data_IF_831698334342
#
_entry.id   IF_831698334342
#
_cell.length_a   1.000
_cell.length_b   1.000
_cell.length_c   1.000
_cell.angle_alpha   90.00
_cell.angle_beta   90.00
_cell.angle_gamma   90.00
#
_symmetry.space_group_name_H-M   'P 1'
#
loop_
_entity.id
_entity.type
_entity.pdbx_description
1 polymer ?
#
# COMPACT_ATOMS: atom_id res chain seq x y z
N UNK A 1 -10.29 18.96 8.46
CA UNK A 1 -9.34 17.72 7.91
C UNK A 1 -8.78 18.54 7.53
N UNK A 2 -7.21 18.41 8.39
CA UNK A 2 -5.93 19.17 8.61
C UNK A 2 -4.83 18.39 7.09
N UNK A 3 -5.07 19.29 6.09
CA UNK A 3 -3.77 18.07 4.87
C UNK A 3 -2.67 19.13 5.24
N UNK A 4 -1.65 18.27 5.56
CA UNK A 4 -0.10 18.70 5.86
C UNK A 4 0.61 18.66 4.73
N UNK A 5 1.05 19.35 4.07
CA UNK A 5 1.71 19.89 2.79
C UNK A 5 3.12 19.85 2.84
N UNK A 6 4.21 19.34 1.98
CA UNK A 6 5.82 19.03 2.64
C UNK A 6 6.12 20.06 1.39
N UNK A 7 6.51 20.85 1.06
CA UNK A 7 7.88 21.16 -0.19
C UNK A 7 9.07 20.49 0.17
N UNK A 8 9.75 19.67 -1.07
CA UNK A 8 10.93 19.52 -1.10
C UNK A 8 11.64 20.07 -1.91
N UNK A 9 12.92 20.10 -1.41
CA UNK A 9 14.57 20.58 -2.09
C UNK A 9 14.66 20.44 -3.00
N UNK A 10 14.30 19.49 -3.58
CA UNK A 10 14.83 19.14 -4.95
C UNK A 10 13.80 17.71 -5.64
N UNK A 11 13.84 17.29 -6.79
CA UNK A 11 13.16 16.16 -7.22
C UNK A 11 13.64 14.73 -6.76
N UNK A 12 15.06 14.76 -6.68
CA UNK A 12 15.42 13.50 -6.25
C UNK A 12 15.26 13.11 -4.66
N UNK A 13 14.78 13.78 -3.95
CA UNK A 13 14.75 14.04 -2.56
C UNK A 13 13.07 13.47 -2.58
N UNK A 14 12.11 14.12 -3.05
CA UNK A 14 10.90 14.12 -3.58
C UNK A 14 10.68 12.28 -3.57
N UNK A 15 11.21 12.02 -4.73
CA UNK A 15 11.62 10.79 -5.19
C UNK A 15 11.75 9.65 -4.20
N UNK A 16 12.70 9.87 -3.76
CA UNK A 16 13.32 9.09 -2.46
C UNK A 16 12.35 9.03 -1.61
N UNK A 17 11.36 10.33 -0.72
CA UNK A 17 10.59 10.29 -0.01
C UNK A 17 9.45 9.58 -0.32
N UNK A 18 8.81 9.35 -1.42
CA UNK A 18 7.59 8.79 -2.08
C UNK A 18 7.85 7.38 -1.99
N UNK A 19 8.99 6.88 -2.53
CA UNK A 19 9.34 5.91 -2.67
C UNK A 19 9.27 4.89 -1.49
N UNK A 20 10.14 5.45 -0.63
CA UNK A 20 10.05 4.52 1.03
C UNK A 20 8.60 5.01 1.40
N UNK A 21 8.09 5.84 1.84
CA UNK A 21 6.70 5.75 1.88
C UNK A 21 5.54 4.82 1.23
N UNK A 22 5.63 4.78 -0.21
CA UNK A 22 5.45 3.29 -1.03
C UNK A 22 5.33 1.97 -0.37
N UNK A 23 6.39 2.08 -0.55
CA UNK A 23 7.35 0.48 0.21
C UNK A 23 7.61 -0.01 1.66
N UNK A 24 7.38 1.09 2.36
CA UNK A 24 7.92 1.07 3.79
C UNK A 24 6.75 1.46 4.73
N UNK A 25 5.37 1.81 3.96
CA UNK A 25 4.58 2.12 5.09
C UNK A 25 2.82 1.95 4.12
N UNK A 26 2.80 2.48 3.13
CA UNK A 26 1.52 2.57 2.37
C UNK A 26 1.56 0.90 1.88
N UNK A 27 2.20 -0.11 1.44
CA UNK A 27 2.13 -1.27 0.73
C UNK A 27 1.78 -1.86 1.59
N UNK A 28 2.26 -1.81 2.87
CA UNK A 28 2.74 -3.21 3.78
C UNK A 28 1.81 -2.66 4.96
N UNK A 29 1.54 -1.56 5.38
CA UNK A 29 0.77 -1.34 6.53
C UNK A 29 -0.41 -0.42 6.76
N UNK A 30 -1.02 0.35 5.45
CA UNK A 30 -1.72 1.55 5.18
C UNK A 30 -3.04 0.25 5.23
N UNK A 31 -3.70 0.51 6.07
CA UNK A 31 -5.06 0.08 6.08
C UNK A 31 -6.01 0.64 5.15
N UNK A 32 -6.98 -0.10 4.25
CA UNK A 32 -8.04 0.75 2.96
C UNK A 32 -9.05 -0.55 3.38
N UNK A 33 -10.63 0.39 3.62
CA UNK A 33 -11.81 -0.07 3.60
C UNK A 33 -12.36 -0.59 2.42
N UNK A 34 -11.60 -0.70 1.36
CA UNK A 34 -11.95 -1.71 0.14
C UNK A 34 -11.79 -2.81 -0.16
N UNK A 35 -10.27 -2.77 1.16
CA UNK A 35 -9.42 -4.00 1.38
C UNK A 35 -9.79 -4.46 2.50
N UNK A 36 -10.90 -4.54 3.05
CA UNK A 36 -11.17 -5.61 4.33
C UNK A 36 -10.45 -4.82 5.92
N UNK A 37 -9.93 -3.50 5.84
CA UNK A 37 -9.11 -3.05 6.31
C UNK A 37 -7.89 -3.71 6.49
N UNK A 38 -7.46 -4.74 5.72
CA UNK A 38 -5.66 -5.05 5.38
C UNK A 38 -5.22 -4.40 4.29
N UNK A 39 -3.52 -4.54 5.09
CA UNK A 39 -2.67 -3.74 3.58
C UNK A 39 -2.98 -3.89 2.64
N UNK A 40 -2.61 -3.32 1.07
CA UNK A 40 -2.51 -3.98 -0.09
C UNK A 40 -2.03 -4.78 -0.07
N UNK A 41 -0.36 -4.58 -0.14
CA UNK A 41 0.46 -6.41 -0.19
C UNK A 41 -0.92 -7.36 0.86
N UNK A 42 -1.22 -7.16 1.50
CA UNK A 42 -1.90 -8.33 2.71
C UNK A 42 -3.55 -9.33 1.51
N UNK A 43 -3.87 -7.83 1.24
CA UNK A 43 -5.21 -8.02 0.69
C UNK A 43 -4.40 -9.08 -0.84
N UNK A 44 -3.60 -8.56 -1.48
CA UNK A 44 -3.21 -8.70 -3.01
C UNK A 44 -2.88 -10.99 -2.63
N UNK A 45 -2.21 -10.76 -1.83
CA UNK A 45 -1.34 -12.39 -1.10
C UNK A 45 -2.98 -13.18 -0.98
N UNK A 46 -3.35 -13.00 0.26
CA UNK A 46 -5.08 -13.43 0.32
C UNK A 46 -6.17 -13.96 -1.04
N UNK A 47 -6.12 -12.64 -1.96
CA UNK A 47 -6.78 -12.53 -3.32
C UNK A 47 -5.93 -13.56 -3.84
N UNK A 48 -4.78 -14.00 -4.12
CA UNK A 48 -4.22 -14.86 -4.94
C UNK A 48 -4.01 -16.11 -4.37
N UNK A 49 -3.78 -16.01 -3.04
CA UNK A 49 -4.43 -17.51 -2.55
C UNK A 49 -5.22 -18.06 -2.32
N UNK A 50 -6.46 -17.43 -2.45
CA UNK A 50 -8.11 -18.00 -2.64
C UNK A 50 -8.12 -18.11 -4.23
N UNK A 51 -7.45 -17.21 -5.26
CA UNK A 51 -7.77 -17.55 -6.86
C UNK A 51 -6.95 -19.02 -6.91
N UNK A 52 -5.75 -18.90 -6.49
CA UNK A 52 -5.18 -20.56 -6.51
C UNK A 52 -6.05 -21.61 -5.83
N UNK A 53 -6.49 -21.66 -5.26
CA UNK A 53 -7.31 -22.43 -4.72
C UNK A 53 -8.76 -22.51 -4.86
N UNK A 54 -8.96 -22.67 -6.51
CA UNK A 54 -9.65 -22.44 -6.97
C UNK A 54 -10.74 -24.04 -6.40
N UNK A 55 -12.09 -23.67 -6.91
CA UNK A 55 -13.36 -24.38 -6.39
C UNK A 55 -13.10 -26.44 -6.26
N UNK A 56 -12.33 -26.71 -5.09
CA UNK A 56 -12.73 -28.50 -4.47
C UNK A 56 -13.74 -28.13 -4.56
N UNK A 57 -14.03 -29.07 -5.83
CA UNK A 57 -15.62 -29.50 -6.41
C UNK A 57 -15.27 -30.99 -7.00
#
# INVERSE_FOLDING_TARGET
>A
MNVYRHTFATRAEARLRIATWITGFYNTHRLHSVCGYHSPIDYEHDHRANSALGPAA
#
